data_IF_224223375630
#
_entry.id   IF_224223375630
#
_cell.length_a   1.000
_cell.length_b   1.000
_cell.length_c   1.000
_cell.angle_alpha   90.00
_cell.angle_beta   90.00
_cell.angle_gamma   90.00
#
_symmetry.space_group_name_H-M   'P 1'
#
loop_
_entity.id
_entity.type
_entity.pdbx_description
1 polymer ?
#
# COMPACT_ATOMS: atom_id res chain seq x y z
N UNK A 1 -0.50 -0.19 -66.75
CA UNK A 1 -0.12 0.35 -65.33
C UNK A 1 -0.64 -0.70 -64.60
N UNK A 2 0.19 -0.70 -63.27
CA UNK A 2 0.11 -1.40 -62.16
C UNK A 2 0.11 -0.48 -60.56
N UNK A 3 -0.76 -0.21 -60.06
CA UNK A 3 -0.81 0.70 -58.66
C UNK A 3 -0.08 -0.27 -57.79
N UNK A 4 0.86 -0.21 -57.29
CA UNK A 4 1.65 -0.73 -56.02
C UNK A 4 0.81 0.37 -54.45
N UNK A 5 0.22 -0.60 -54.15
CA UNK A 5 -0.42 0.28 -52.65
C UNK A 5 0.58 0.33 -51.63
N UNK A 6 1.57 1.16 -51.52
CA UNK A 6 2.64 1.01 -49.99
C UNK A 6 1.64 1.06 -49.23
N UNK A 7 0.95 0.31 -48.39
CA UNK A 7 0.29 0.15 -46.61
C UNK A 7 1.27 0.91 -45.96
N UNK A 8 1.38 2.18 -45.66
CA UNK A 8 2.14 2.20 -43.86
C UNK A 8 1.70 2.20 -42.63
N UNK A 9 2.43 0.92 -42.41
CA UNK A 9 1.70 0.01 -41.39
C UNK A 9 2.29 0.65 -39.90
N UNK A 10 1.54 1.57 -39.25
CA UNK A 10 1.65 2.39 -38.12
C UNK A 10 1.55 1.36 -37.08
N UNK A 11 3.11 1.16 -36.58
CA UNK A 11 3.41 0.30 -35.24
C UNK A 11 2.99 1.53 -34.66
N UNK A 12 1.67 0.94 -33.66
CA UNK A 12 1.56 1.44 -32.04
C UNK A 12 2.54 1.04 -31.03
N UNK A 13 3.06 1.66 -30.76
CA UNK A 13 4.07 1.18 -29.52
C UNK A 13 3.09 1.34 -28.28
N UNK A 14 2.62 0.80 -27.63
CA UNK A 14 1.76 0.43 -26.57
C UNK A 14 3.21 1.21 -25.33
N UNK A 15 2.45 2.63 -25.08
CA UNK A 15 3.32 2.99 -24.16
C UNK A 15 2.76 1.98 -22.93
N UNK A 16 3.97 1.93 -22.61
CA UNK A 16 4.01 0.94 -21.30
C UNK A 16 4.12 1.90 -19.88
N UNK A 17 2.70 2.03 -20.01
CA UNK A 17 2.23 2.76 -18.48
C UNK A 17 3.15 3.18 -17.61
N UNK A 18 3.67 4.08 -17.10
CA UNK A 18 4.70 4.38 -16.88
C UNK A 18 3.88 4.66 -14.63
N UNK A 19 2.85 3.86 -14.77
CA UNK A 19 1.90 4.01 -13.21
C UNK A 19 2.32 2.49 -12.61
N UNK A 20 3.35 2.51 -12.14
CA UNK A 20 3.72 1.26 -11.36
C UNK A 20 2.15 0.69 -10.15
N UNK A 21 1.30 0.18 -10.90
CA UNK A 21 0.50 -0.20 -10.25
C UNK A 21 -0.90 0.34 -10.10
N UNK A 22 -0.65 1.82 -10.91
CA UNK A 22 -2.26 2.54 -10.70
C UNK A 22 -2.47 2.57 -12.18
N UNK A 23 -3.86 2.20 -12.56
CA UNK A 23 -4.69 2.12 -13.39
C UNK A 23 -5.05 3.49 -14.23
N UNK A 24 -5.40 4.55 -13.11
CA UNK A 24 -5.82 5.98 -13.41
C UNK A 24 -5.50 6.80 -12.44
N UNK A 25 -5.29 8.01 -12.47
CA UNK A 25 -5.44 9.02 -11.14
C UNK A 25 -7.03 9.29 -10.94
N UNK A 26 -6.97 9.27 -9.56
CA UNK A 26 -8.10 8.66 -8.71
C UNK A 26 -8.55 7.29 -8.60
N UNK A 27 -7.76 6.40 -8.72
CA UNK A 27 -8.01 4.70 -8.59
C UNK A 27 -6.68 4.50 -7.81
N UNK A 28 -6.85 3.67 -6.93
CA UNK A 28 -6.25 2.54 -5.61
C UNK A 28 -5.24 2.15 -6.64
N UNK A 29 -4.33 2.16 -6.07
CA UNK A 29 -2.83 1.17 -6.51
C UNK A 29 -3.33 -0.41 -6.26
N UNK A 30 -2.77 -0.99 -7.02
CA UNK A 30 -2.93 -2.88 -7.68
C UNK A 30 -1.78 -3.26 -6.65
N UNK A 31 -1.57 -2.99 -5.80
CA UNK A 31 -0.38 -3.95 -5.04
C UNK A 31 1.15 -3.58 -5.10
N UNK A 32 1.09 -2.18 -6.20
CA UNK A 32 2.50 -1.63 -5.71
C UNK A 32 2.47 -0.04 -5.21
N UNK A 33 3.99 0.04 -4.32
CA UNK A 33 3.24 1.38 -3.92
C UNK A 33 3.73 2.77 -5.07
N UNK A 34 3.22 3.42 -5.33
CA UNK A 34 3.25 5.19 -5.05
C UNK A 34 3.33 5.70 -4.66
N UNK A 35 4.60 6.97 -4.72
CA UNK A 35 5.62 7.25 -5.21
C UNK A 35 6.60 5.83 -4.56
N UNK A 36 7.08 5.35 -5.83
CA UNK A 36 8.13 4.21 -5.29
C UNK A 36 8.80 4.46 -4.76
N UNK A 37 9.18 3.78 -3.43
CA UNK A 37 9.68 4.08 -2.20
C UNK A 37 11.70 3.84 -2.73
N UNK A 38 12.19 4.69 -2.00
CA UNK A 38 13.66 5.25 -2.16
C UNK A 38 14.42 3.77 -2.36
N UNK A 39 14.12 2.52 -1.61
CA UNK A 39 14.51 1.43 -1.46
C UNK A 39 13.45 0.58 -1.25
N UNK A 40 13.12 -0.80 -2.53
CA UNK A 40 12.08 -1.34 -2.22
C UNK A 40 12.78 -2.63 -2.75
N UNK A 41 12.22 -4.02 -1.93
CA UNK A 41 13.07 -5.21 -1.97
C UNK A 41 11.84 -5.98 -1.64
N UNK A 42 11.61 -6.88 -2.55
CA UNK A 42 10.55 -8.23 -2.53
C UNK A 42 11.06 -8.96 -2.65
N UNK A 43 11.11 -10.23 -1.02
CA UNK A 43 11.54 -11.08 -0.91
C UNK A 43 11.14 -12.89 -1.09
N UNK A 44 9.54 -12.58 -1.54
CA UNK A 44 8.40 -13.54 -1.48
C UNK A 44 7.52 -12.52 -2.27
N UNK A 45 6.82 -13.93 -3.45
CA UNK A 45 5.72 -13.06 -3.94
C UNK A 45 4.20 -13.91 -3.87
N UNK A 46 4.66 -14.79 -2.58
CA UNK A 46 3.75 -15.49 -2.03
C UNK A 46 2.48 -14.30 -1.68
N UNK A 47 0.99 -14.29 -2.07
CA UNK A 47 0.12 -14.13 -1.78
C UNK A 47 -0.40 -13.87 -0.57
N UNK A 48 -1.07 -12.90 0.27
CA UNK A 48 -1.51 -13.36 1.82
C UNK A 48 -3.12 -12.55 1.86
N UNK A 49 -3.35 -13.36 2.16
CA UNK A 49 -5.33 -13.29 2.41
C UNK A 49 -5.36 -12.34 3.28
N UNK A 50 -6.35 -10.90 3.56
CA UNK A 50 -6.57 -10.28 4.36
C UNK A 50 -8.10 -10.19 4.59
N UNK A 51 -8.45 -10.79 5.79
CA UNK A 51 -9.95 -10.36 6.36
C UNK A 51 -9.92 -8.82 7.23
N UNK A 52 -10.98 -7.98 6.37
CA UNK A 52 -11.11 -7.11 6.65
C UNK A 52 -11.90 -6.87 8.03
N UNK A 53 -12.13 -7.62 9.06
CA UNK A 53 -13.07 -7.85 9.99
C UNK A 53 -11.68 -8.13 10.93
N UNK A 54 -10.98 -9.01 10.58
CA UNK A 54 -9.72 -9.10 11.88
C UNK A 54 -8.75 -8.13 11.49
N UNK A 55 -8.34 -7.24 10.39
CA UNK A 55 -7.36 -6.65 10.08
C UNK A 55 -7.35 -5.58 11.34
N UNK A 56 -6.34 -5.18 11.60
CA UNK A 56 -6.14 -4.19 12.40
C UNK A 56 -4.41 -3.36 12.48
N UNK A 57 -4.75 -1.89 12.39
CA UNK A 57 -3.61 -1.32 12.76
C UNK A 57 -3.43 -0.89 14.05
N UNK A 58 -2.28 -0.79 14.70
CA UNK A 58 -1.67 -0.72 15.65
C UNK A 58 -0.51 0.06 16.15
N UNK A 59 -0.54 0.59 16.86
CA UNK A 59 0.72 1.73 17.39
C UNK A 59 0.89 1.74 18.93
N UNK A 60 2.42 2.23 19.29
CA UNK A 60 2.77 2.12 20.21
C UNK A 60 2.72 3.69 20.28
N UNK A 61 1.59 4.59 20.56
CA UNK A 61 1.78 5.86 20.75
C UNK A 61 0.71 6.45 21.01
N UNK A 62 -0.03 6.04 22.23
CA UNK A 62 -1.04 5.91 22.75
C UNK A 62 -1.87 7.93 22.70
N UNK A 63 -2.68 8.04 22.75
CA UNK A 63 -3.32 9.88 22.55
C UNK A 63 -2.76 10.33 21.47
N UNK A 64 -2.14 10.03 20.38
CA UNK A 64 -1.90 10.61 19.21
C UNK A 64 -2.72 10.85 18.25
N UNK A 65 -3.53 11.94 18.20
CA UNK A 65 -4.56 12.09 17.32
C UNK A 65 -4.35 11.82 15.95
N UNK A 66 -3.37 12.61 15.75
CA UNK A 66 -2.99 12.45 14.02
C UNK A 66 -2.65 11.55 13.81
N UNK A 67 -2.32 10.23 14.31
CA UNK A 67 -1.95 8.75 13.90
C UNK A 67 -3.18 8.37 14.17
N UNK A 68 -3.91 8.12 15.13
CA UNK A 68 -4.93 7.62 15.40
C UNK A 68 -6.33 7.76 14.45
N UNK A 69 -6.97 8.91 13.91
CA UNK A 69 -7.57 9.22 12.60
C UNK A 69 -7.02 8.73 11.31
N UNK A 70 -5.32 8.74 11.18
CA UNK A 70 -4.98 7.95 9.81
C UNK A 70 -5.42 7.10 10.03
N UNK A 71 -5.17 5.88 11.03
CA UNK A 71 -5.20 4.77 10.90
C UNK A 71 -6.67 3.95 10.79
N UNK A 72 -7.41 4.99 11.22
CA UNK A 72 -8.84 4.97 11.35
C UNK A 72 -9.26 5.13 9.57
N UNK A 73 -9.07 6.35 9.21
CA UNK A 73 -8.49 6.90 7.67
C UNK A 73 -8.63 5.45 6.43
N UNK A 74 -7.19 5.38 6.60
CA UNK A 74 -6.71 4.15 5.83
C UNK A 74 -7.33 2.65 6.05
N UNK A 75 -7.70 2.26 7.11
CA UNK A 75 -8.89 1.23 7.29
C UNK A 75 -9.67 1.56 6.68
N UNK A 76 -10.45 2.60 6.53
CA UNK A 76 -11.83 2.39 5.80
C UNK A 76 -11.32 2.75 4.04
N UNK A 77 -10.49 3.48 3.64
CA UNK A 77 -9.79 3.50 2.49
C UNK A 77 -9.63 2.46 1.59
N UNK A 78 -8.96 1.58 2.28
CA UNK A 78 -8.51 -0.10 1.85
C UNK A 78 -9.61 -0.64 1.81
N UNK A 79 -10.52 -1.02 3.07
CA UNK A 79 -11.74 -1.67 2.79
C UNK A 79 -12.79 -0.71 2.62
N UNK A 80 -13.30 -0.56 1.51
CA UNK A 80 -14.38 0.75 1.46
C UNK A 80 -15.48 -0.66 1.75
N UNK A 81 -15.99 -1.68 1.22
CA UNK A 81 -16.57 -2.67 1.63
C UNK A 81 -16.72 -3.95 1.93
N UNK A 82 -16.83 -4.21 3.36
CA UNK A 82 -17.17 -5.35 3.93
C UNK A 82 -17.73 -7.06 3.11
N UNK A 83 -16.95 -7.50 2.60
CA UNK A 83 -17.66 -8.94 2.28
C UNK A 83 -16.89 -9.93 3.21
N UNK A 84 -18.19 -10.88 3.72
CA UNK A 84 -17.72 -11.94 4.44
C UNK A 84 -16.37 -12.98 4.22
N UNK A 85 -15.61 -13.08 4.72
CA UNK A 85 -14.41 -13.60 3.94
C UNK A 85 -15.08 -14.94 3.58
N UNK A 86 -14.80 -16.09 2.76
CA UNK A 86 -14.67 -17.44 2.70
C UNK A 86 -13.48 -17.89 3.67
N UNK A 87 -13.37 -19.07 3.90
CA UNK A 87 -12.36 -19.58 3.77
C UNK A 87 -11.35 -19.85 3.18
N UNK A 88 -10.47 -19.21 2.92
CA UNK A 88 -8.60 -18.65 1.85
C UNK A 88 -7.64 -19.67 2.43
N UNK A 89 -7.57 -20.45 1.63
CA UNK A 89 -6.54 -21.24 1.96
C UNK A 89 -5.09 -20.02 2.14
N UNK A 90 -4.42 -19.02 1.99
CA UNK A 90 -3.59 -18.82 1.93
C UNK A 90 -3.24 -18.34 3.31
N UNK A 91 -2.06 -17.88 4.22
CA UNK A 91 -1.97 -17.57 5.33
C UNK A 91 -2.43 -15.87 5.20
N UNK A 92 -2.56 -15.78 6.71
CA UNK A 92 -3.55 -14.46 6.99
C UNK A 92 -3.15 -13.39 7.33
N UNK A 93 -2.64 -12.21 6.66
CA UNK A 93 -1.71 -11.13 7.37
C UNK A 93 -3.29 -10.31 8.07
N UNK A 94 -2.89 -10.16 9.23
CA UNK A 94 -3.98 -9.80 10.58
C UNK A 94 -3.60 -8.13 10.61
N UNK A 95 -2.56 -7.97 10.42
CA UNK A 95 -2.12 -6.55 10.96
C UNK A 95 -1.09 -5.89 10.15
N UNK A 96 -0.47 -4.21 10.49
CA UNK A 96 0.54 -3.70 11.09
C UNK A 96 0.46 -2.85 12.01
N UNK A 97 2.09 -3.00 12.36
CA UNK A 97 2.35 -2.06 13.73
C UNK A 97 3.37 -1.13 13.63
N UNK A 98 2.72 -0.26 13.84
CA UNK A 98 4.03 1.10 13.77
C UNK A 98 4.55 1.64 15.32
N UNK A 99 5.55 1.50 15.04
CA UNK A 99 6.71 2.46 15.76
C UNK A 99 7.26 3.45 15.56
N UNK A 100 6.74 4.54 16.26
CA UNK A 100 7.62 5.68 16.25
C UNK A 100 8.25 6.12 17.52
N UNK A 101 9.60 6.33 17.39
CA UNK A 101 10.70 7.04 18.42
C UNK A 101 10.15 8.16 19.18
N UNK A 102 9.73 9.03 18.50
CA UNK A 102 9.57 10.57 18.88
C UNK A 102 8.73 10.95 19.35
N UNK A 103 7.28 10.31 19.49
CA UNK A 103 5.75 10.09 19.90
C UNK A 103 5.22 10.99 19.07
N UNK A 104 4.05 11.31 19.84
CA UNK A 104 3.08 12.26 19.06
C UNK A 104 3.66 13.40 19.33
N UNK A 105 3.91 14.12 17.92
CA UNK A 105 4.06 15.90 17.74
C UNK A 105 3.31 16.83 18.48
N UNK A 106 3.78 17.95 18.86
CA UNK A 106 3.14 19.12 19.59
C UNK A 106 2.84 20.22 18.47
N UNK A 107 3.56 19.74 17.56
CA UNK A 107 3.72 20.87 16.36
C UNK A 107 3.36 20.59 15.40
N UNK A 108 2.72 21.63 14.47
CA UNK A 108 2.95 21.53 12.65
C UNK A 108 3.84 20.58 11.90
N UNK A 109 3.96 20.24 10.86
CA UNK A 109 5.11 19.80 9.89
C UNK A 109 5.95 21.02 9.79
N UNK A 110 7.37 20.98 9.65
CA UNK A 110 8.27 21.86 9.57
C UNK A 110 8.93 21.54 8.00
N UNK A 111 9.34 22.29 7.28
CA UNK A 111 10.65 22.30 6.42
C UNK A 111 11.62 21.44 6.73
N UNK A 112 11.94 20.29 6.46
CA UNK A 112 13.20 19.36 6.88
C UNK A 112 12.88 18.30 7.64
N UNK A 113 11.49 18.27 8.54
CA UNK A 113 11.18 17.13 9.32
C UNK A 113 11.44 15.67 8.30
N UNK A 114 11.74 14.98 9.43
CA UNK A 114 12.28 13.24 9.31
C UNK A 114 10.88 12.67 8.44
N UNK A 115 10.90 12.68 7.06
CA UNK A 115 9.74 11.38 6.75
C UNK A 115 10.37 10.42 6.38
N UNK A 116 10.78 9.61 6.82
CA UNK A 116 11.95 8.59 6.39
C UNK A 116 10.76 7.72 7.51
N UNK A 117 10.60 5.95 6.70
CA UNK A 117 10.02 5.04 7.38
C UNK A 117 10.63 3.74 6.64
N UNK A 118 10.53 2.96 7.59
CA UNK A 118 10.88 1.07 7.06
C UNK A 118 9.98 0.82 7.36
N UNK A 119 9.29 -0.18 6.52
CA UNK A 119 8.52 -1.40 5.97
C UNK A 119 8.92 -2.37 6.06
N UNK A 120 8.86 -3.42 7.09
CA UNK A 120 8.73 -4.40 6.88
C UNK A 120 7.63 -6.02 6.61
N UNK A 121 8.08 -6.91 5.35
CA UNK A 121 6.71 -7.92 5.69
C UNK A 121 7.45 -9.17 5.91
N UNK A 122 7.67 -9.91 6.43
CA UNK A 122 8.00 -11.61 7.16
C UNK A 122 6.84 -12.38 6.32
N UNK A 123 7.28 -13.21 5.49
CA UNK A 123 6.67 -14.90 4.93
C UNK A 123 5.61 -15.16 6.06
N UNK A 124 6.38 -15.39 7.41
CA UNK A 124 5.52 -16.06 7.95
C UNK A 124 4.97 -15.14 9.37
N UNK A 125 5.41 -14.16 9.41
CA UNK A 125 4.89 -12.90 10.28
C UNK A 125 2.53 -13.02 9.66
N UNK A 126 2.08 -12.52 10.86
CA UNK A 126 1.31 -12.42 10.44
C UNK A 126 0.43 -10.81 10.83
N UNK A 127 1.95 -10.03 10.72
CA UNK A 127 2.10 -8.75 10.95
C UNK A 127 2.95 -8.39 10.30
N UNK A 128 2.76 -7.14 9.49
CA UNK A 128 4.02 -6.16 9.14
C UNK A 128 4.02 -5.24 10.10
N UNK A 129 5.27 -4.60 10.01
CA UNK A 129 5.75 -3.65 10.73
C UNK A 129 6.55 -2.08 10.12
N UNK A 130 5.90 -1.38 10.48
CA UNK A 130 6.34 0.14 10.35
C UNK A 130 7.58 0.89 11.07
N UNK A 131 8.31 1.26 10.50
CA UNK A 131 9.43 1.67 12.30
C UNK A 131 9.62 3.02 11.31
N UNK A 132 9.50 4.31 12.23
CA UNK A 132 9.21 5.46 12.19
C UNK A 132 10.20 6.50 12.89
N UNK A 133 11.12 7.42 12.75
CA UNK A 133 11.72 8.47 13.79
C UNK A 133 9.93 9.36 14.33
N UNK A 134 9.32 10.03 13.52
CA UNK A 134 8.62 10.96 14.03
C UNK A 134 7.23 10.47 13.14
N UNK A 135 6.06 11.14 13.23
CA UNK A 135 5.16 10.75 12.86
C UNK A 135 4.62 10.94 11.57
N UNK A 136 5.15 12.00 11.06
CA UNK A 136 5.26 11.88 9.78
C UNK A 136 5.54 10.95 8.30
N UNK A 137 6.87 10.47 9.13
CA UNK A 137 7.33 9.47 8.48
C UNK A 137 6.50 8.06 8.34
N UNK A 138 5.94 7.98 9.62
CA UNK A 138 5.41 6.82 9.82
C UNK A 138 3.88 6.79 8.81
N UNK A 139 3.12 8.34 9.14
CA UNK A 139 2.36 8.66 7.72
C UNK A 139 2.59 7.99 6.26
N UNK A 140 3.69 8.01 5.95
CA UNK A 140 4.35 7.72 4.62
C UNK A 140 4.44 6.23 5.11
N UNK A 141 4.89 5.60 5.68
CA UNK A 141 4.84 4.26 6.06
C UNK A 141 3.36 3.80 5.76
N UNK A 142 2.38 4.18 6.09
CA UNK A 142 0.87 3.68 6.40
C UNK A 142 0.43 3.80 4.63
N UNK A 143 0.87 4.82 4.23
CA UNK A 143 0.20 5.53 3.08
C UNK A 143 0.36 4.46 1.77
N UNK A 144 2.48 3.88 2.10
CA UNK A 144 2.87 2.66 0.94
C UNK A 144 2.01 1.28 1.62
N UNK A 145 1.78 1.13 2.80
CA UNK A 145 1.56 0.10 2.93
C UNK A 145 -0.09 -0.34 2.63
N UNK A 146 -1.08 0.80 2.52
CA UNK A 146 -2.50 0.61 2.02
C UNK A 146 -2.60 0.63 0.78
N UNK A 147 -1.24 0.87 -0.27
CA UNK A 147 -1.20 0.69 -1.49
C UNK A 147 -0.58 -0.60 -1.84
N UNK A 148 -0.14 -1.48 -1.07
CA UNK A 148 -0.13 -2.72 -1.37
C UNK A 148 -0.57 -3.76 -1.37
N UNK A 149 -2.17 -3.52 -1.13
CA UNK A 149 -3.17 -4.21 -1.12
C UNK A 149 -4.12 -4.03 -2.58
N UNK A 150 -4.23 -5.38 -2.89
CA UNK A 150 -5.09 -5.50 -4.46
C UNK A 150 -6.35 -6.48 -4.10
N UNK A 151 -7.07 -6.53 -4.92
CA UNK A 151 -8.61 -7.72 -5.87
C UNK A 151 -7.71 -8.24 -6.53
N UNK A 152 -8.09 -9.91 -6.26
CA UNK A 152 -7.56 -10.78 -7.23
C UNK A 152 -8.99 -11.00 -8.19
N UNK A 153 -8.91 -11.83 -8.86
CA UNK A 153 -10.04 -12.01 -10.06
C UNK A 153 -10.94 -12.73 -9.41
N UNK A 154 -11.04 -12.75 -8.35
CA UNK A 154 -12.00 -13.39 -6.95
C UNK A 154 -12.78 -12.13 -6.39
N UNK A 155 -12.54 -10.85 -6.56
CA UNK A 155 -12.93 -9.98 -6.05
C UNK A 155 -12.11 -10.11 -4.07
N UNK A 156 -11.55 -11.14 -4.02
CA UNK A 156 -10.69 -11.11 -3.10
C UNK A 156 -9.14 -10.26 -2.30
N UNK A 157 -9.42 -9.68 -1.40
CA UNK A 157 -8.18 -8.57 -0.71
C UNK A 157 -6.83 -9.41 -0.65
N UNK A 158 -6.23 -9.22 -1.21
CA UNK A 158 -4.39 -9.46 -1.16
C UNK A 158 -3.34 -8.67 -0.64
N UNK A 159 -2.49 -9.55 -0.26
CA UNK A 159 -1.45 -8.08 -0.07
C UNK A 159 0.04 -9.50 -0.74
#
# INVERSE_FOLDING_TARGET
MLFILLGVSLLTVPAVSWFHGRPSPGNMTQGYPWPLPKVYTITSERPRYIDPASFTFTAETPGCDILDQALVRYKKITFPKYQRPDVDPLPEMKGVHVYISDGCPTEVPQFGIDESYKLTTAPQSPKAYISAKTVWGALRGIDTFSQMFYKDAQDKVRL
#
